data_IF_316853182487
#
_entry.id   IF_316853182487
#
_cell.length_a   1.000
_cell.length_b   1.000
_cell.length_c   1.000
_cell.angle_alpha   90.00
_cell.angle_beta   90.00
_cell.angle_gamma   90.00
#
_symmetry.space_group_name_H-M   'P 1'
#
loop_
_entity.id
_entity.type
_entity.pdbx_description
1 polymer ?
#
# COMPACT_ATOMS: atom_id res chain seq x y z
N UNK A 1 10.48 5.65 2.81
CA UNK A 1 11.33 6.40 3.78
C UNK A 1 13.29 6.17 3.34
N UNK A 2 13.76 7.74 2.90
CA UNK A 2 15.52 7.91 2.54
C UNK A 2 16.12 8.45 3.84
N UNK A 3 17.07 8.13 4.05
CA UNK A 3 18.18 8.13 5.00
C UNK A 3 18.25 9.87 4.87
N UNK A 4 17.91 10.63 3.58
CA UNK A 4 18.66 11.93 3.61
C UNK A 4 17.54 12.74 3.43
N UNK A 5 16.05 12.76 3.58
CA UNK A 5 14.70 12.91 3.57
C UNK A 5 14.59 13.28 5.46
N UNK A 6 15.35 12.96 6.74
CA UNK A 6 14.94 12.92 7.97
C UNK A 6 15.33 14.20 8.69
N UNK A 7 16.92 14.60 8.18
CA UNK A 7 16.86 15.64 8.84
C UNK A 7 16.35 17.31 8.01
N UNK A 8 15.83 16.53 6.75
CA UNK A 8 15.03 17.85 6.51
C UNK A 8 13.89 18.47 6.57
N UNK A 9 13.40 17.23 7.25
CA UNK A 9 11.85 17.26 7.77
C UNK A 9 11.80 17.22 9.65
N UNK A 10 13.08 17.63 10.30
CA UNK A 10 13.60 17.34 11.57
C UNK A 10 12.71 15.91 12.21
N UNK A 11 12.97 15.07 11.38
CA UNK A 11 12.13 13.62 11.62
C UNK A 11 13.06 12.85 12.52
N UNK A 12 13.00 12.33 13.20
CA UNK A 12 13.77 11.66 14.19
C UNK A 12 13.69 10.13 13.83
N UNK A 13 14.62 9.23 13.09
CA UNK A 13 14.42 7.75 12.15
C UNK A 13 13.72 6.79 13.47
N UNK A 14 13.98 7.52 14.85
CA UNK A 14 13.99 6.11 15.76
C UNK A 14 12.09 6.13 15.99
N UNK A 15 11.75 7.29 16.10
CA UNK A 15 10.52 7.78 16.48
C UNK A 15 9.45 7.50 15.19
N UNK A 16 9.89 7.56 13.87
CA UNK A 16 9.26 7.26 12.22
C UNK A 16 8.20 6.43 12.81
N UNK A 17 7.98 5.46 13.70
CA UNK A 17 6.59 4.52 13.82
C UNK A 17 5.43 5.29 14.72
N UNK A 18 5.92 5.77 15.82
CA UNK A 18 4.64 6.35 16.59
C UNK A 18 4.70 7.68 15.88
N UNK A 19 5.40 8.40 15.29
CA UNK A 19 5.00 9.60 14.36
C UNK A 19 4.43 9.29 12.98
N UNK A 20 4.31 8.23 12.94
CA UNK A 20 3.18 7.57 11.80
C UNK A 20 1.86 7.08 12.40
N UNK A 21 1.95 6.67 13.36
CA UNK A 21 0.05 6.36 14.05
C UNK A 21 -0.02 7.84 14.68
N UNK A 22 0.74 8.95 15.32
CA UNK A 22 0.10 10.00 15.53
C UNK A 22 -0.46 11.01 14.42
N UNK A 23 -0.01 11.09 13.55
CA UNK A 23 -0.19 11.43 11.79
C UNK A 23 -1.72 11.02 11.49
N UNK A 24 -1.18 9.71 11.53
CA UNK A 24 -2.51 8.75 11.50
C UNK A 24 -3.57 9.28 11.74
N UNK A 25 -3.75 9.73 13.23
CA UNK A 25 -4.59 9.69 14.41
C UNK A 25 -5.32 11.27 13.93
N UNK A 26 -4.26 12.33 13.45
CA UNK A 26 -4.37 13.80 13.52
C UNK A 26 -5.21 13.93 12.43
N UNK A 27 -4.75 13.00 10.96
CA UNK A 27 -5.45 13.07 9.64
C UNK A 27 -7.03 12.42 9.80
N UNK A 28 -7.04 11.72 10.81
CA UNK A 28 -8.40 11.01 10.80
C UNK A 28 -9.21 11.64 11.59
N UNK A 29 -8.76 12.60 12.42
CA UNK A 29 -9.56 13.52 13.61
C UNK A 29 -10.02 15.23 12.62
N UNK A 30 -9.26 15.46 12.05
CA UNK A 30 -9.37 16.73 11.16
C UNK A 30 -9.81 16.18 9.78
N UNK A 31 -10.45 14.93 9.26
CA UNK A 31 -11.69 14.82 8.42
C UNK A 31 -12.83 14.47 8.96
N UNK A 32 -12.93 14.16 10.71
CA UNK A 32 -13.91 13.69 11.34
C UNK A 32 -14.65 14.70 11.84
N UNK A 33 -14.13 15.56 12.25
CA UNK A 33 -14.23 16.75 13.33
C UNK A 33 -14.40 18.69 12.15
N UNK A 34 -15.33 19.49 12.87
CA UNK A 34 -15.69 20.71 12.34
C UNK A 34 -15.09 22.03 13.41
N UNK A 35 -13.99 22.75 13.23
CA UNK A 35 -13.01 23.02 14.38
C UNK A 35 -13.00 23.09 15.96
N UNK A 36 -12.91 21.56 15.71
CA UNK A 36 -12.32 21.15 16.91
C UNK A 36 -10.87 21.01 17.41
N UNK A 37 -10.41 21.70 18.42
CA UNK A 37 -8.75 21.52 18.57
C UNK A 37 -8.39 20.13 18.24
N UNK A 38 -7.12 20.31 17.49
CA UNK A 38 -6.60 18.50 17.71
C UNK A 38 -4.86 19.04 18.18
N UNK A 39 -4.67 18.39 18.80
CA UNK A 39 -2.94 18.63 19.18
C UNK A 39 -2.68 17.47 18.96
N UNK A 40 -1.06 17.41 18.72
CA UNK A 40 -0.25 16.20 18.44
C UNK A 40 1.44 16.55 19.02
N UNK A 41 2.14 16.10 18.81
CA UNK A 41 3.51 16.20 19.27
C UNK A 41 4.23 17.49 18.46
N UNK A 42 4.24 17.48 17.64
CA UNK A 42 4.93 18.53 16.60
C UNK A 42 3.85 19.61 16.09
N UNK A 43 2.33 19.81 16.39
CA UNK A 43 1.28 21.25 16.42
C UNK A 43 0.32 21.11 17.15
N UNK A 44 -0.08 21.54 16.36
CA UNK A 44 -1.67 22.22 16.73
C UNK A 44 -2.61 22.47 15.80
N UNK A 45 -3.86 22.38 15.67
CA UNK A 45 -5.02 23.07 15.06
C UNK A 45 -6.23 23.94 16.19
N UNK A 46 -5.98 24.67 16.10
CA UNK A 46 -6.93 25.78 17.02
C UNK A 46 -7.70 26.98 16.14
N UNK A 47 -9.20 26.35 16.16
CA UNK A 47 -9.89 27.27 15.38
C UNK A 47 -9.57 27.20 13.91
N UNK A 48 -9.17 25.94 13.47
CA UNK A 48 -9.24 26.15 11.84
C UNK A 48 -9.71 24.88 11.42
N UNK A 49 -10.22 24.17 10.18
CA UNK A 49 -10.46 23.18 9.87
C UNK A 49 -10.22 22.88 8.33
N UNK A 50 -10.07 21.54 7.94
CA UNK A 50 -9.60 20.96 6.98
C UNK A 50 -11.17 20.86 6.05
N UNK A 51 -10.67 21.70 4.99
CA UNK A 51 -11.68 21.22 3.65
C UNK A 51 -11.54 21.08 2.72
N UNK A 52 -12.10 20.77 1.66
CA UNK A 52 -13.73 20.44 1.63
C UNK A 52 -13.23 18.87 2.29
N UNK A 53 -14.37 18.47 3.32
CA UNK A 53 -14.31 17.55 4.11
C UNK A 53 -14.91 15.92 3.12
N UNK A 54 -14.53 14.91 3.80
CA UNK A 54 -14.84 13.79 2.62
C UNK A 54 -16.60 13.62 2.62
N UNK A 55 -17.11 13.14 1.42
CA UNK A 55 -18.38 12.80 1.11
C UNK A 55 -18.93 11.76 1.48
N UNK A 56 -17.90 10.67 1.51
CA UNK A 56 -17.91 9.27 2.96
C UNK A 56 -17.54 9.85 3.99
N UNK A 57 -17.92 8.75 4.85
CA UNK A 57 -17.84 8.85 6.50
C UNK A 57 -16.39 8.55 6.83
N UNK A 58 -15.40 7.95 5.90
CA UNK A 58 -14.18 7.92 5.95
C UNK A 58 -13.10 7.57 5.16
N UNK A 59 -11.69 8.60 4.45
CA UNK A 59 -11.48 8.16 3.51
C UNK A 59 -10.85 6.53 3.73
N UNK A 60 -10.93 5.65 2.94
CA UNK A 60 -10.01 4.43 3.21
C UNK A 60 -9.01 4.67 3.48
N UNK A 61 -8.12 4.09 4.03
CA UNK A 61 -6.61 4.06 4.58
C UNK A 61 -6.01 2.55 3.81
N UNK A 62 -5.04 2.66 3.01
CA UNK A 62 -3.95 1.67 2.96
C UNK A 62 -2.90 1.67 3.59
N UNK A 63 -2.03 0.65 4.16
CA UNK A 63 -0.43 0.83 4.86
C UNK A 63 -0.11 0.47 4.14
N UNK A 64 1.22 1.18 3.14
CA UNK A 64 1.86 -0.02 2.55
C UNK A 64 3.30 -0.38 3.17
N UNK A 65 3.48 -1.22 2.68
CA UNK A 65 4.58 -2.47 3.90
C UNK A 65 4.21 -2.16 5.12
N UNK A 66 5.73 -2.32 6.48
CA UNK A 66 4.70 -2.38 7.50
C UNK A 66 5.02 -1.09 8.02
N UNK A 67 5.76 0.04 7.87
CA UNK A 67 5.50 1.35 8.06
C UNK A 67 6.28 1.78 9.80
N UNK A 68 7.33 0.63 10.12
CA UNK A 68 7.34 0.11 11.23
C UNK A 68 6.31 -0.63 12.21
N UNK A 69 5.14 -1.00 11.84
CA UNK A 69 3.63 -1.33 12.62
C UNK A 69 4.20 -3.31 12.50
N UNK A 70 3.29 -3.52 13.42
CA UNK A 70 2.86 -4.66 13.64
C UNK A 70 2.02 -5.06 12.65
N UNK A 71 1.77 -6.47 12.44
CA UNK A 71 0.66 -6.81 11.57
C UNK A 71 -0.57 -6.85 12.27
N UNK A 72 -0.60 -6.77 13.25
CA UNK A 72 -1.85 -6.44 13.97
C UNK A 72 -2.49 -5.22 14.05
N UNK A 73 -1.62 -4.39 14.23
CA UNK A 73 -1.68 -2.88 14.31
C UNK A 73 -2.51 -2.33 12.93
N UNK A 74 -2.01 -3.50 11.61
CA UNK A 74 -1.85 -3.26 10.48
C UNK A 74 -3.44 -3.21 10.11
N UNK A 75 -3.80 -4.63 10.76
CA UNK A 75 -4.95 -5.24 10.68
C UNK A 75 -6.42 -4.36 11.37
N UNK A 76 -5.78 -3.94 12.32
CA UNK A 76 -6.54 -3.14 13.26
C UNK A 76 -7.24 -1.66 12.39
N UNK A 77 -6.02 -0.99 12.25
CA UNK A 77 -5.86 0.44 11.97
C UNK A 77 -6.36 0.05 10.72
N UNK A 78 -5.88 -0.23 9.30
CA UNK A 78 -6.02 0.07 8.10
C UNK A 78 -7.55 -0.52 7.43
N UNK A 79 -7.58 -0.19 6.11
CA UNK A 79 -8.56 -0.76 5.79
C UNK A 79 -8.30 -1.63 4.47
N UNK A 80 -6.89 -1.81 4.63
CA UNK A 80 -6.66 -2.52 3.51
C UNK A 80 -4.82 -2.87 3.53
N UNK A 81 -4.02 -3.66 3.29
CA UNK A 81 -2.52 -3.49 3.18
C UNK A 81 -1.97 -3.79 1.54
N UNK A 82 -0.56 -2.75 1.25
CA UNK A 82 -0.14 -2.89 0.38
C UNK A 82 1.02 -3.57 0.61
N UNK A 83 1.49 -4.88 -0.25
CA UNK A 83 2.56 -5.38 0.47
C UNK A 83 3.52 -5.34 -0.76
N UNK A 84 5.07 -5.82 -0.80
CA UNK A 84 6.22 -5.81 -2.23
C UNK A 84 5.98 -7.49 -2.57
N UNK A 85 6.32 -7.27 -4.05
CA UNK A 85 5.98 -8.55 -4.49
C UNK A 85 6.73 -9.60 -4.03
N UNK A 86 6.51 -10.78 -3.89
CA UNK A 86 7.31 -12.15 -3.19
C UNK A 86 7.32 -13.28 -4.11
N UNK A 87 8.24 -14.40 -3.91
CA UNK A 87 8.26 -15.37 -4.65
C UNK A 87 6.58 -16.05 -4.13
N UNK A 88 6.19 -16.33 -5.33
CA UNK A 88 4.20 -17.12 -5.12
C UNK A 88 4.18 -17.90 -3.84
N UNK A 89 4.97 -19.09 -3.77
CA UNK A 89 5.12 -19.40 -2.11
C UNK A 89 5.16 -18.63 -0.93
N UNK A 90 5.91 -17.92 -1.04
CA UNK A 90 6.12 -16.90 0.21
C UNK A 90 5.18 -15.56 0.14
N UNK A 91 4.32 -15.18 -0.54
CA UNK A 91 3.33 -13.98 -1.28
C UNK A 91 2.35 -15.07 -0.78
N UNK A 92 1.59 -16.42 -0.93
CA UNK A 92 0.98 -17.37 -0.07
C UNK A 92 0.72 -16.57 1.49
N UNK A 93 1.95 -17.47 2.42
CA UNK A 93 1.90 -17.38 3.15
C UNK A 93 1.47 -15.97 4.13
N UNK A 94 2.40 -14.80 3.29
CA UNK A 94 1.90 -12.93 3.62
C UNK A 94 0.48 -13.20 3.98
N UNK A 95 -0.27 -13.81 2.72
CA UNK A 95 -1.65 -13.30 2.46
C UNK A 95 -2.51 -14.18 3.67
N UNK A 96 -2.03 -15.74 4.24
CA UNK A 96 -2.83 -16.07 4.71
C UNK A 96 -2.48 -15.69 6.36
N UNK A 97 -1.00 -15.16 6.41
CA UNK A 97 -0.95 -14.65 7.32
C UNK A 97 -2.04 -12.83 8.04
N UNK A 98 -2.42 -12.65 6.99
CA UNK A 98 -2.50 -11.11 6.84
C UNK A 98 -4.47 -11.58 6.38
N UNK A 99 -4.87 -12.63 6.54
CA UNK A 99 -6.16 -12.75 6.53
C UNK A 99 -6.92 -12.85 8.02
N UNK A 100 -5.54 -14.38 8.83
CA UNK A 100 -5.76 -14.81 10.09
C UNK A 100 -5.92 -13.34 10.62
N UNK A 101 -4.94 -12.60 10.74
CA UNK A 101 -4.53 -11.66 11.54
C UNK A 101 -5.90 -10.60 11.51
N UNK A 102 -6.59 -10.29 10.55
CA UNK A 102 -7.81 -9.39 9.91
C UNK A 102 -9.08 -10.24 10.58
N UNK A 103 -9.14 -11.26 10.53
CA UNK A 103 -10.25 -12.19 11.58
C UNK A 103 -9.95 -12.09 12.68
N UNK A 104 -8.89 -12.17 13.53
CA UNK A 104 -8.49 -11.96 14.74
C UNK A 104 -9.02 -10.53 14.96
N UNK A 105 -8.45 -9.46 14.54
CA UNK A 105 -8.60 -8.06 14.74
C UNK A 105 -10.37 -7.38 14.67
N UNK A 106 -10.83 -7.84 12.94
CA UNK A 106 -11.84 -7.05 12.98
C UNK A 106 -13.12 -7.90 12.79
N UNK A 107 -12.82 -9.66 13.15
CA UNK A 107 -13.88 -10.63 12.72
C UNK A 107 -14.63 -10.73 11.28
N UNK A 108 -15.66 -10.62 11.09
CA UNK A 108 -15.80 -10.58 9.38
C UNK A 108 -15.78 -9.41 8.48
N UNK A 109 -14.96 -8.30 8.86
CA UNK A 109 -14.34 -7.53 8.03
C UNK A 109 -13.63 -7.89 6.97
N UNK A 110 -13.79 -7.74 5.45
CA UNK A 110 -13.45 -8.21 4.94
C UNK A 110 -12.08 -6.63 4.73
N UNK A 111 -10.61 -7.16 4.63
CA UNK A 111 -9.75 -6.36 4.13
C UNK A 111 -8.74 -6.63 3.31
N UNK A 112 -8.90 -5.55 2.00
CA UNK A 112 -8.09 -6.36 0.98
C UNK A 112 -6.81 -6.64 1.12
N UNK A 113 -5.87 -7.18 0.35
CA UNK A 113 -4.69 -7.40 0.15
C UNK A 113 -4.32 -6.63 -1.18
N UNK A 114 -3.07 -6.25 -1.25
CA UNK A 114 -3.36 -5.66 -2.79
C UNK A 114 -1.26 -5.39 -2.31
N UNK A 115 -0.71 -5.87 -3.80
CA UNK A 115 0.48 -6.05 -4.40
C UNK A 115 0.82 -4.97 -5.19
N UNK A 116 2.00 -4.08 -5.35
CA UNK A 116 2.79 -3.72 -6.21
C UNK A 116 2.96 -4.65 -6.97
N UNK A 117 3.74 -4.52 -8.25
CA UNK A 117 4.39 -4.96 -9.22
C UNK A 117 5.05 -3.95 -10.61
N UNK A 118 6.26 -3.92 -10.82
CA UNK A 118 6.93 -3.05 -11.53
C UNK A 118 6.86 -4.23 -13.02
N UNK A 119 6.29 -3.59 -14.20
CA UNK A 119 6.55 -4.51 -15.18
C UNK A 119 7.62 -3.53 -16.66
N UNK A 120 7.76 -4.67 -17.41
CA UNK A 120 8.84 -3.97 -18.60
C UNK A 120 8.03 -5.33 -19.99
N UNK A 121 6.78 -4.60 -20.16
CA UNK A 121 5.96 -5.45 -21.48
C UNK A 121 6.82 -5.85 -22.22
N UNK A 122 6.99 -6.86 -23.32
CA UNK A 122 7.91 -7.09 -23.88
C UNK A 122 7.06 -7.31 -25.57
N UNK A 123 7.21 -6.68 -26.51
CA UNK A 123 6.60 -6.65 -27.64
C UNK A 123 5.77 -8.47 -28.56
N UNK A 124 6.77 -9.01 -27.94
CA UNK A 124 6.87 -10.50 -28.15
C UNK A 124 5.77 -11.44 -27.02
N UNK A 125 4.58 -11.56 -26.95
CA UNK A 125 3.91 -12.17 -25.83
C UNK A 125 4.29 -13.66 -25.57
N UNK A 126 5.34 -13.85 -26.03
CA UNK A 126 5.53 -15.15 -25.49
C UNK A 126 6.98 -14.88 -24.61
N UNK A 127 7.63 -13.82 -24.60
CA UNK A 127 9.01 -13.59 -24.17
C UNK A 127 8.88 -14.44 -22.38
N UNK A 128 9.77 -14.72 -22.02
CA UNK A 128 9.87 -15.98 -20.58
C UNK A 128 10.22 -14.21 -19.43
N UNK A 129 9.61 -14.66 -17.97
CA UNK A 129 10.34 -13.85 -17.53
C UNK A 129 11.50 -13.51 -17.27
N UNK A 130 12.15 -12.40 -17.01
CA UNK A 130 13.36 -12.05 -16.32
C UNK A 130 13.16 -10.79 -15.46
N UNK A 131 13.81 -10.94 -14.25
CA UNK A 131 13.54 -10.21 -13.06
C UNK A 131 13.71 -9.02 -13.06
N UNK A 132 13.31 -7.47 -12.65
CA UNK A 132 14.01 -6.73 -12.96
C UNK A 132 13.50 -5.81 -11.27
N UNK A 133 13.89 -4.69 -11.14
CA UNK A 133 13.16 -4.18 -9.27
C UNK A 133 11.94 -4.42 -8.86
N UNK A 134 11.53 -5.36 -8.07
CA UNK A 134 10.00 -5.74 -7.87
C UNK A 134 9.47 -5.93 -9.02
N UNK A 135 9.85 -6.84 -9.89
CA UNK A 135 8.80 -6.67 -10.90
C UNK A 135 9.27 -8.13 -11.82
N UNK A 136 9.30 -7.63 -12.99
CA UNK A 136 9.43 -8.72 -14.53
C UNK A 136 9.59 -7.83 -15.64
N UNK A 137 10.79 -7.90 -16.49
CA UNK A 137 10.43 -8.39 -18.01
C UNK A 137 9.70 -9.56 -18.32
N UNK A 138 8.67 -9.40 -19.38
CA UNK A 138 7.71 -10.32 -19.48
C UNK A 138 6.86 -10.03 -20.86
N UNK A 139 6.28 -11.33 -21.61
CA UNK A 139 5.16 -11.16 -22.74
C UNK A 139 4.28 -11.35 -22.09
N UNK A 140 3.09 -10.62 -22.59
CA UNK A 140 2.08 -10.96 -21.81
C UNK A 140 1.09 -11.72 -21.63
N UNK A 141 1.56 -13.32 -22.12
CA UNK A 141 1.22 -14.36 -21.92
C UNK A 141 1.32 -14.79 -20.74
N UNK A 142 2.62 -14.84 -20.49
CA UNK A 142 3.15 -14.78 -19.13
C UNK A 142 2.94 -13.53 -18.03
N UNK A 143 2.55 -12.58 -18.50
CA UNK A 143 1.55 -12.05 -17.01
C UNK A 143 0.33 -12.08 -17.05
N UNK A 144 -0.12 -12.36 -17.33
CA UNK A 144 -1.83 -13.09 -17.55
C UNK A 144 -1.44 -14.23 -16.82
N UNK A 145 -0.51 -14.94 -16.46
CA UNK A 145 -0.34 -16.35 -15.79
C UNK A 145 0.00 -16.22 -14.41
N UNK A 146 1.03 -15.10 -14.26
CA UNK A 146 1.38 -14.75 -13.24
C UNK A 146 0.13 -14.00 -12.33
N UNK A 147 -0.77 -12.98 -12.97
CA UNK A 147 -1.89 -12.53 -12.11
C UNK A 147 -2.94 -13.59 -11.97
N UNK A 148 -2.71 -14.82 -12.78
CA UNK A 148 -3.93 -15.82 -12.10
C UNK A 148 -3.33 -16.77 -11.05
N UNK A 149 -1.97 -16.77 -11.03
CA UNK A 149 -1.48 -17.52 -9.77
C UNK A 149 -1.83 -16.57 -8.68
N UNK A 150 -1.46 -15.12 -8.47
CA UNK A 150 -1.88 -14.06 -7.66
C UNK A 150 -2.95 -14.11 -7.57
N UNK A 151 -3.93 -14.22 -8.49
CA UNK A 151 -5.53 -15.05 -8.15
C UNK A 151 -5.70 -15.53 -6.65
N UNK A 152 -4.82 -16.55 -7.39
CA UNK A 152 -5.18 -18.20 -6.69
C UNK A 152 -4.68 -17.85 -5.01
N UNK A 153 -3.82 -16.93 -4.91
CA UNK A 153 -2.81 -16.52 -3.68
C UNK A 153 -3.86 -16.00 -2.61
N UNK A 154 -4.66 -15.28 -3.22
CA UNK A 154 -5.65 -14.51 -2.30
C UNK A 154 -4.95 -13.09 -2.51
N UNK A 155 -4.39 -12.42 -3.69
CA UNK A 155 -4.40 -11.12 -3.56
C UNK A 155 -5.26 -10.47 -4.24
N UNK A 156 -6.00 -9.24 -3.75
CA UNK A 156 -7.10 -8.72 -4.26
C UNK A 156 -6.82 -7.76 -5.26
N UNK A 157 -5.96 -7.02 -5.54
CA UNK A 157 -5.60 -5.98 -6.28
C UNK A 157 -3.97 -6.17 -6.55
N UNK A 158 -3.56 -6.43 -7.89
CA UNK A 158 -2.44 -6.02 -8.66
C UNK A 158 -2.22 -4.46 -9.04
N UNK A 159 -0.93 -3.65 -8.06
CA UNK A 159 -0.86 -2.11 -8.88
C UNK A 159 0.33 -2.25 -9.81
N UNK A 160 -0.03 -2.32 -11.36
CA UNK A 160 1.24 -2.34 -12.35
C UNK A 160 2.04 -1.08 -12.26
N UNK A 161 2.82 -1.59 -12.14
CA UNK A 161 3.99 0.21 -12.39
C UNK A 161 4.84 0.07 -13.54
N UNK A 162 5.05 1.29 -14.68
CA UNK A 162 5.38 0.73 -15.48
C UNK A 162 6.63 1.45 -15.82
N UNK A 163 7.36 2.10 -14.60
CA UNK A 163 8.66 3.14 -14.83
C UNK A 163 9.78 2.60 -15.16
N UNK A 164 9.91 1.07 -15.71
CA UNK A 164 10.74 0.77 -16.64
C UNK A 164 10.97 0.01 -17.28
N UNK A 165 9.68 0.08 -17.60
CA UNK A 165 9.00 -0.27 -19.17
C UNK A 165 9.64 0.35 -20.20
N UNK A 166 9.75 -0.01 -21.07
CA UNK A 166 10.76 0.45 -22.56
C UNK A 166 9.20 1.07 -23.53
N UNK A 167 8.20 0.44 -23.73
CA UNK A 167 7.11 1.12 -24.71
C UNK A 167 6.43 2.20 -23.72
N UNK A 168 5.55 2.65 -24.93
CA UNK A 168 4.90 4.00 -24.30
C UNK A 168 3.68 2.96 -23.46
N UNK A 169 3.58 3.98 -22.27
CA UNK A 169 2.67 3.58 -21.31
C UNK A 169 1.25 3.36 -21.87
N UNK A 170 0.83 4.27 -22.66
CA UNK A 170 -0.45 4.27 -24.07
C UNK A 170 -0.45 2.64 -24.32
N UNK A 171 0.29 2.15 -25.03
CA UNK A 171 0.60 0.92 -26.07
C UNK A 171 0.68 -0.25 -24.84
N UNK A 172 0.79 -0.09 -23.78
CA UNK A 172 1.16 -1.21 -22.52
C UNK A 172 -0.30 -1.10 -22.31
N UNK A 173 -1.22 -0.06 -22.02
CA UNK A 173 -2.47 -0.38 -21.10
C UNK A 173 -3.49 -0.93 -22.09
N UNK A 174 -2.89 -0.24 -23.63
CA UNK A 174 -4.44 -0.78 -24.52
C UNK A 174 -3.92 -2.61 -24.87
N UNK A 175 -2.95 -2.82 -24.64
CA UNK A 175 -2.72 -4.31 -24.51
C UNK A 175 -3.22 -5.28 -23.57
#
# INVERSE_FOLDING_TARGET
DRPVEFPAFSVDPEMRGETFQENLNVIRQAHRTHFKPIRWSHGELLGADLVPKPTTREIPLFVTGHSRQSLDWIARESHGWINYPRPPKMQRLIVEDWRQETVKQCGAIYKPFLQSLYIDLDENPSTPPSPIHLGFRLGRNHLLALLDTLQEIGVDHVILNLKYGKRPAAEVIEE
#
